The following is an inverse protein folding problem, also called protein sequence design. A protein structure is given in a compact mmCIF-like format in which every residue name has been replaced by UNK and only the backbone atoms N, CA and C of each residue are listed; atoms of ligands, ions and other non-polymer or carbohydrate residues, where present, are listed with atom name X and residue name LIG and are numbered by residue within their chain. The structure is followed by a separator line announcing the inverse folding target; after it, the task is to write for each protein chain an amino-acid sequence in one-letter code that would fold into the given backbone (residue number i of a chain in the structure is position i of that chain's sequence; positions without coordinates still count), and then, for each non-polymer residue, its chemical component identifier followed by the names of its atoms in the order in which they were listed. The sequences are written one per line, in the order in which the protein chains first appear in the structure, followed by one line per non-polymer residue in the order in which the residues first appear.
data_IF_472071094642
#
_entry.id   IF_472071094642
#
_cell.length_a   1.000
_cell.length_b   1.000
_cell.length_c   1.000
_cell.angle_alpha   90.00
_cell.angle_beta   90.00
_cell.angle_gamma   90.00
#
_symmetry.space_group_name_H-M   'P 1'
#
loop_
_entity.id
_entity.type
_entity.pdbx_description
1 polymer ?
#
# COMPACT_ATOMS: atom_id res chain seq x y z
N UNK A 1 28.37 28.16 -47.30
CA UNK A 1 27.07 28.64 -46.84
C UNK A 1 26.87 27.42 -45.58
N UNK A 2 27.60 27.87 -44.09
CA UNK A 2 27.38 27.14 -42.67
C UNK A 2 26.01 27.26 -42.37
N UNK A 3 25.30 26.65 -42.43
CA UNK A 3 23.66 26.40 -42.09
C UNK A 3 24.08 25.71 -40.57
N UNK A 4 23.39 26.85 -39.78
CA UNK A 4 23.68 26.77 -38.19
C UNK A 4 22.63 25.69 -38.18
N UNK A 5 22.75 24.29 -37.61
CA UNK A 5 22.01 23.73 -37.31
C UNK A 5 21.70 23.52 -36.00
N UNK A 6 20.15 23.81 -35.63
CA UNK A 6 19.55 24.20 -34.52
C UNK A 6 19.42 22.92 -33.78
N UNK A 7 20.22 22.43 -32.71
CA UNK A 7 20.69 21.46 -31.68
C UNK A 7 19.20 20.99 -31.24
N UNK A 8 18.43 22.22 -31.06
CA UNK A 8 16.65 21.77 -30.75
C UNK A 8 15.82 21.11 -31.51
N UNK A 9 16.14 21.45 -32.56
CA UNK A 9 15.24 20.87 -33.87
C UNK A 9 15.53 19.42 -34.57
N UNK A 10 17.28 18.94 -34.38
CA UNK A 10 17.42 17.70 -34.84
C UNK A 10 16.93 16.61 -34.15
N UNK A 11 16.02 16.25 -34.73
CA UNK A 11 15.19 14.89 -34.52
C UNK A 11 16.73 13.70 -34.15
N UNK A 12 17.42 13.73 -34.63
CA UNK A 12 19.08 12.58 -34.15
C UNK A 12 19.28 12.78 -33.18
N UNK A 13 19.06 14.09 -32.44
CA UNK A 13 19.12 14.38 -30.99
C UNK A 13 18.56 14.59 -29.82
N UNK A 14 16.95 14.75 -30.44
CA UNK A 14 15.78 14.40 -29.95
C UNK A 14 15.31 13.39 -29.38
N UNK A 15 15.56 12.46 -30.32
CA UNK A 15 15.11 11.13 -29.64
C UNK A 15 15.78 10.19 -28.96
N UNK A 16 17.12 10.13 -28.86
CA UNK A 16 17.54 9.15 -27.84
C UNK A 16 17.45 10.06 -26.45
N UNK A 17 17.61 11.62 -26.00
CA UNK A 17 17.13 12.22 -25.32
C UNK A 17 15.79 11.99 -25.35
N UNK A 18 14.80 12.10 -25.80
CA UNK A 18 13.28 11.60 -25.13
C UNK A 18 12.95 10.07 -25.07
N UNK A 19 13.57 9.42 -25.72
CA UNK A 19 14.11 7.89 -25.41
C UNK A 19 14.49 7.39 -23.79
N UNK A 20 15.42 8.15 -23.30
CA UNK A 20 16.50 8.10 -22.36
C UNK A 20 15.30 8.83 -20.91
N UNK A 21 15.15 9.61 -21.19
CA UNK A 21 13.78 10.52 -20.19
C UNK A 21 12.63 9.45 -19.97
N UNK A 22 12.43 8.55 -21.22
CA UNK A 22 10.83 8.07 -20.78
C UNK A 22 11.45 6.56 -20.54
N UNK A 23 12.73 5.89 -20.91
CA UNK A 23 12.90 5.09 -20.10
C UNK A 23 13.57 5.16 -18.63
N UNK A 24 14.14 6.49 -18.22
CA UNK A 24 14.02 6.76 -16.89
C UNK A 24 12.80 6.91 -16.07
N UNK A 25 11.89 7.67 -16.82
CA UNK A 25 10.46 7.94 -16.26
C UNK A 25 10.05 6.24 -15.90
N UNK A 26 9.87 5.23 -16.84
CA UNK A 26 9.24 4.15 -16.62
C UNK A 26 10.11 3.74 -15.55
N UNK A 27 11.67 3.19 -15.57
CA UNK A 27 12.75 2.53 -14.78
C UNK A 27 11.92 2.93 -13.26
N UNK A 28 11.76 4.56 -12.89
CA UNK A 28 11.36 4.95 -11.79
C UNK A 28 10.15 4.62 -11.52
N UNK A 29 8.81 4.86 -12.48
CA UNK A 29 7.81 4.29 -12.04
C UNK A 29 7.36 2.73 -11.84
N UNK A 30 8.58 2.02 -12.22
CA UNK A 30 8.25 0.46 -12.02
C UNK A 30 8.51 0.28 -10.63
N UNK A 31 9.55 1.25 -10.07
CA UNK A 31 10.36 1.12 -8.45
C UNK A 31 9.61 1.76 -7.88
N UNK A 32 9.14 2.76 -8.69
CA UNK A 32 7.92 3.02 -7.31
C UNK A 32 6.13 1.97 -7.05
N UNK A 33 6.49 1.33 -8.50
CA UNK A 33 4.92 0.38 -8.34
C UNK A 33 5.71 -1.11 -7.83
N UNK A 34 6.84 -1.22 -7.79
CA UNK A 34 7.12 -2.39 -6.79
C UNK A 34 7.79 -1.92 -5.43
N UNK A 35 7.65 -0.75 -4.76
CA UNK A 35 7.71 -0.90 -3.68
C UNK A 35 6.33 -0.93 -3.08
N UNK A 36 5.44 -0.66 -3.57
CA UNK A 36 4.11 -0.33 -3.06
C UNK A 36 3.52 -2.21 -2.79
N UNK A 37 3.37 -2.96 -4.10
CA UNK A 37 3.52 -4.24 -4.03
C UNK A 37 4.32 -5.08 -3.01
N UNK A 38 6.06 -4.64 -2.86
CA UNK A 38 6.29 -5.30 -1.44
C UNK A 38 6.08 -4.99 -0.21
N UNK A 39 4.85 -4.10 0.03
CA UNK A 39 4.77 -3.77 1.27
C UNK A 39 3.79 -4.54 1.68
N UNK A 40 2.62 -4.41 0.90
CA UNK A 40 1.54 -5.53 0.74
C UNK A 40 1.79 -6.95 0.69
N UNK A 41 3.20 -7.60 0.04
CA UNK A 41 3.65 -8.39 0.30
C UNK A 41 4.52 -9.06 1.91
N UNK A 42 4.55 -8.06 2.13
CA UNK A 42 5.35 -8.29 3.79
C UNK A 42 4.14 -8.26 4.65
N UNK A 43 2.90 -7.37 4.23
CA UNK A 43 1.84 -7.95 5.48
C UNK A 43 1.33 -9.39 5.31
N UNK A 44 1.13 -9.91 4.14
CA UNK A 44 0.85 -11.03 3.21
C UNK A 44 1.67 -12.58 3.90
N UNK A 45 2.92 -12.13 3.66
CA UNK A 45 4.07 -13.04 4.30
C UNK A 45 4.73 -12.89 6.17
N UNK A 46 4.34 -11.88 5.94
CA UNK A 46 4.44 -11.61 8.21
C UNK A 46 5.74 -11.15 8.19
N UNK A 47 5.97 -10.20 7.22
CA UNK A 47 7.62 -9.68 7.26
C UNK A 47 7.56 -8.40 8.53
N UNK A 48 7.32 -8.93 9.52
CA UNK A 48 7.13 -8.07 10.41
C UNK A 48 7.91 -6.35 10.59
N UNK A 49 8.99 -6.78 10.31
CA UNK A 49 10.23 -6.23 9.94
C UNK A 49 9.89 -4.81 9.37
N UNK A 50 9.79 -5.08 7.99
CA UNK A 50 9.30 -4.07 6.68
C UNK A 50 8.41 -3.48 6.99
N UNK A 51 7.34 -4.02 8.06
CA UNK A 51 6.25 -3.35 8.32
C UNK A 51 6.04 -1.91 9.25
N UNK A 52 7.01 -2.10 10.33
CA UNK A 52 7.54 -1.30 11.13
C UNK A 52 8.60 -0.40 10.78
N UNK A 53 9.77 -0.75 9.70
CA UNK A 53 10.23 0.09 9.27
C UNK A 53 9.68 1.22 8.48
N UNK A 54 8.47 0.32 7.46
CA UNK A 54 7.61 2.04 6.72
C UNK A 54 6.97 2.67 7.13
N UNK A 55 6.19 2.65 8.57
CA UNK A 55 5.67 2.89 9.37
C UNK A 55 6.40 4.30 10.16
N UNK A 56 7.67 3.94 10.62
CA UNK A 56 8.59 4.56 11.30
C UNK A 56 8.67 5.82 10.15
N UNK A 57 8.79 5.44 8.89
CA UNK A 57 9.71 6.10 7.67
C UNK A 57 8.43 7.61 7.80
N UNK A 58 7.10 7.30 8.61
CA UNK A 58 5.70 8.11 8.16
C UNK A 58 5.10 7.68 6.68
N UNK A 59 5.37 6.89 6.02
CA UNK A 59 4.71 6.45 4.97
C UNK A 59 2.97 5.87 5.29
N UNK A 60 2.83 6.33 4.21
CA UNK A 60 0.89 6.05 4.35
C UNK A 60 0.83 4.66 4.94
N UNK A 61 0.23 3.82 5.91
CA UNK A 61 -0.23 2.58 6.62
C UNK A 61 -1.50 2.39 5.95
N UNK A 62 -2.28 3.47 5.50
CA UNK A 62 -3.70 3.28 5.16
C UNK A 62 -4.02 3.28 3.48
N UNK A 63 -2.83 2.96 2.82
CA UNK A 63 -3.06 3.00 1.53
C UNK A 63 -3.22 1.68 1.09
N UNK A 64 -4.87 1.97 -0.12
CA UNK A 64 -5.28 1.02 -0.16
C UNK A 64 -4.29 0.07 -1.69
N UNK A 65 -4.60 -1.11 -1.97
CA UNK A 65 -4.17 -1.73 -3.35
C UNK A 65 -5.64 -1.73 -4.46
N UNK A 66 -5.66 -1.93 -5.19
CA UNK A 66 -6.49 -2.66 -6.74
C UNK A 66 -7.46 -2.91 -6.04
N UNK A 67 -7.61 -4.01 -5.09
CA UNK A 67 -8.64 -4.57 -4.21
C UNK A 67 -9.21 -3.64 -3.15
N UNK A 68 -8.73 -2.09 -2.79
CA UNK A 68 -9.35 -1.29 -1.61
C UNK A 68 -8.62 -2.18 -0.11
N UNK A 69 -7.82 -3.18 -0.71
CA UNK A 69 -7.37 -3.78 0.50
C UNK A 69 -5.99 -2.80 1.30
N UNK A 70 -5.66 -2.71 2.43
CA UNK A 70 -5.01 -2.23 3.22
C UNK A 70 -3.79 -3.13 3.81
N UNK A 71 -2.84 -2.88 4.50
CA UNK A 71 -2.16 -3.63 5.11
C UNK A 71 -2.56 -4.39 6.31
N UNK A 72 -3.44 -3.48 7.17
CA UNK A 72 -4.30 -3.98 8.26
C UNK A 72 -5.29 -5.36 7.72
N UNK A 73 -6.08 -5.60 6.40
CA UNK A 73 -6.72 -6.55 5.71
C UNK A 73 -5.71 -7.67 5.26
N UNK A 74 -4.30 -7.33 5.05
CA UNK A 74 -3.70 -8.37 4.42
C UNK A 74 -3.57 -9.41 5.84
N UNK A 75 -2.74 -8.19 6.66
CA UNK A 75 -2.06 -9.17 7.84
C UNK A 75 -3.35 -9.97 8.52
N UNK A 76 -4.82 -9.21 8.69
CA UNK A 76 -5.67 -9.99 9.32
C UNK A 76 -6.08 -11.40 8.63
N UNK A 77 -6.25 -11.33 7.14
CA UNK A 77 -6.40 -12.31 5.98
C UNK A 77 -5.21 -13.57 6.70
N UNK A 78 -4.04 -13.35 6.44
CA UNK A 78 -2.71 -13.65 6.58
C UNK A 78 -2.54 -14.64 8.12
N UNK A 79 -3.39 -14.18 8.95
CA UNK A 79 -3.18 -14.51 10.31
C UNK A 79 -2.16 -13.88 10.98
N UNK A 80 -1.15 -12.66 10.56
CA UNK A 80 -0.28 -12.35 11.30
C UNK A 80 -0.80 -11.32 12.50
N UNK A 81 -0.96 -11.96 13.35
CA UNK A 81 -1.63 -11.09 14.45
C UNK A 81 -0.87 -10.07 15.08
N UNK A 82 0.45 -10.28 15.43
CA UNK A 82 1.51 -9.22 15.57
C UNK A 82 1.46 -7.76 15.10
N UNK A 83 1.70 -8.07 13.46
CA UNK A 83 1.52 -6.99 12.31
C UNK A 83 -0.15 -6.32 12.87
N UNK A 84 -0.98 -7.32 12.54
CA UNK A 84 -2.70 -6.66 12.81
C UNK A 84 -2.06 -5.15 14.04
N UNK A 85 -1.97 -6.49 14.83
CA UNK A 85 -2.17 -5.21 16.54
C UNK A 85 -1.50 -4.03 16.27
N UNK A 86 0.16 -4.31 15.71
CA UNK A 86 1.12 -3.11 15.71
C UNK A 86 0.66 -2.06 14.49
N UNK A 87 -0.55 -2.50 13.23
CA UNK A 87 -0.48 -1.37 12.88
C UNK A 87 -2.01 -0.59 13.65
N UNK A 88 -2.99 -1.11 14.21
CA UNK A 88 -4.25 -0.96 15.29
C UNK A 88 -3.34 -0.28 16.04
N UNK A 89 -2.11 -0.16 16.91
CA UNK A 89 -1.82 0.61 17.99
C UNK A 89 -0.90 1.82 17.49
N UNK A 90 -0.39 1.56 15.96
CA UNK A 90 0.35 2.71 15.11
C UNK A 90 -1.13 4.20 14.65
N UNK A 91 -2.06 3.64 15.27
CA UNK A 91 -3.30 4.05 14.68
C UNK A 91 -3.88 4.27 13.40
N UNK A 92 -3.31 3.07 12.63
CA UNK A 92 -4.44 2.72 11.04
C UNK A 92 -5.73 2.57 11.19
N UNK A 93 -6.79 3.41 9.96
CA UNK A 93 -7.72 3.35 9.74
C UNK A 93 -8.50 1.88 9.71
N UNK A 94 -9.32 1.54 11.36
CA UNK A 94 -9.52 0.48 11.12
C UNK A 94 -10.82 0.20 11.07
N UNK A 95 -11.22 1.21 9.81
CA UNK A 95 -12.69 1.71 9.39
C UNK A 95 -12.65 1.17 7.74
N UNK A 96 -11.66 1.51 7.21
CA UNK A 96 -11.58 0.98 5.25
C UNK A 96 -12.16 -0.24 5.18
N UNK A 97 -12.75 0.21 4.35
CA UNK A 97 -13.69 -1.29 3.45
C UNK A 97 -12.45 -1.55 2.10
N UNK A 98 -12.43 -2.52 2.00
CA UNK A 98 -12.36 -3.45 0.56
C UNK A 98 -13.40 -3.39 -0.12
N UNK A 99 -13.04 -4.16 -1.70
CA UNK A 99 -13.55 -4.55 -2.46
C UNK A 99 -14.71 -5.55 -2.76
N UNK A 100 -14.61 -6.12 -1.56
CA UNK A 100 -15.49 -7.21 -1.12
C UNK A 100 -16.56 -6.50 0.05
N UNK A 101 -16.35 -5.24 0.36
CA UNK A 101 -17.66 -4.79 1.14
C UNK A 101 -17.23 -5.18 3.12
N UNK A 102 -15.72 -5.45 3.18
CA UNK A 102 -15.57 -5.82 4.63
C UNK A 102 -14.55 -4.74 5.28
N UNK A 103 -14.60 -5.27 6.28
CA UNK A 103 -13.88 -3.94 7.13
C UNK A 103 -12.39 -4.94 7.97
N UNK A 104 -11.94 -4.27 8.29
CA UNK A 104 -10.71 -5.05 9.40
C UNK A 104 -11.45 -5.98 10.12
N UNK A 105 -12.56 -5.53 10.92
CA UNK A 105 -13.26 -5.92 12.03
C UNK A 105 -13.89 -7.35 11.48
N UNK A 106 -14.44 -7.39 10.37
CA UNK A 106 -15.22 -8.31 9.66
C UNK A 106 -13.89 -9.63 9.14
N UNK A 107 -13.10 -8.95 8.99
CA UNK A 107 -12.27 -9.99 8.46
C UNK A 107 -11.57 -10.64 9.68
N UNK A 108 -11.55 -9.77 11.04
CA UNK A 108 -10.84 -10.53 12.42
C UNK A 108 -11.99 -11.60 13.18
N UNK A 109 -13.15 -11.11 12.87
CA UNK A 109 -13.96 -12.05 12.99
C UNK A 109 -14.11 -13.16 11.97
N UNK A 110 -13.99 -13.11 11.17
CA UNK A 110 -14.14 -14.37 9.65
C UNK A 110 -12.74 -14.81 9.89
N UNK A 111 -11.68 -14.60 10.37
CA UNK A 111 -10.56 -15.47 10.79
C UNK A 111 -10.37 -15.87 12.30
N UNK A 112 -11.58 -15.58 13.01
CA UNK A 112 -11.39 -16.00 14.31
C UNK A 112 -9.82 -15.69 15.25
N UNK A 113 -9.76 -14.07 15.05
CA UNK A 113 -8.78 -13.42 15.83
C UNK A 113 -9.37 -12.63 16.83
N UNK A 114 -9.86 -13.04 17.93
CA UNK A 114 -10.49 -12.74 18.94
C UNK A 114 -9.99 -11.65 19.79
N UNK A 115 -8.62 -11.78 19.67
CA UNK A 115 -7.81 -10.80 20.83
C UNK A 115 -7.62 -9.76 19.77
N UNK A 116 -6.86 -9.76 18.38
CA UNK A 116 -7.58 -8.98 17.71
C UNK A 116 -8.24 -8.23 17.40
N UNK A 117 -9.36 -8.74 17.28
CA UNK A 117 -10.76 -8.13 16.74
C UNK A 117 -11.10 -7.22 18.06
N UNK A 118 -10.72 -7.61 19.33
CA UNK A 118 -10.99 -7.06 20.59
C UNK A 118 -10.26 -5.78 20.20
N UNK A 119 -9.29 -5.57 20.25
CA UNK A 119 -8.36 -4.44 19.95
C UNK A 119 -8.71 -3.28 18.92
N UNK A 120 -8.75 -3.92 17.92
CA UNK A 120 -10.02 -2.76 16.88
C UNK A 120 -11.16 -2.51 17.87
N UNK A 121 -11.83 -2.99 17.80
CA UNK A 121 -12.84 -2.27 18.97
C UNK A 121 -12.30 -1.42 19.54
N UNK A 122 -11.38 -1.49 20.65
CA UNK A 122 -11.08 -0.45 21.67
C UNK A 122 -10.54 0.64 20.52
N UNK A 123 -10.44 0.52 19.57
CA UNK A 123 -9.49 1.78 18.35
C UNK A 123 -10.89 1.79 17.79
N UNK A 124 -12.25 1.86 18.06
CA UNK A 124 -13.31 2.71 17.42
C UNK A 124 -13.21 1.70 15.99
N UNK A 125 -13.25 0.48 15.67
CA UNK A 125 -13.36 -0.51 14.47
C UNK A 125 -15.00 -0.88 14.78
N UNK A 126 -15.83 -1.01 13.55
CA UNK A 126 -17.04 -1.67 13.28
C UNK A 126 -16.87 -2.27 12.40
N UNK A 127 -18.08 -3.21 12.12
CA UNK A 127 -18.13 -3.98 11.25
C UNK A 127 -18.84 -3.08 10.08
N UNK A 128 -19.20 -4.01 8.57
CA UNK A 128 -20.02 -3.50 8.03
C UNK A 128 -21.14 -3.09 7.92
N UNK A 129 -21.86 -3.91 8.76
CA UNK A 129 -23.08 -4.40 8.61
C UNK A 129 -23.68 -2.93 10.10
N UNK A 130 -22.69 -2.75 11.07
CA UNK A 130 -22.78 -1.18 11.96
C UNK A 130 -22.36 0.15 11.05
N UNK A 131 -21.38 -0.14 10.16
CA UNK A 131 -21.25 1.23 9.21
C UNK A 131 -22.43 1.71 8.36
N UNK A 132 -23.73 0.38 7.96
CA UNK A 132 -24.52 1.03 7.42
C UNK A 132 -25.94 1.40 8.21
N UNK A 133 -25.95 1.38 9.54
CA UNK A 133 -26.68 1.95 10.58
C UNK A 133 -26.78 3.22 10.69
#
# INVERSE_FOLDING_TARGET
MTQKKNMVTDLNVLFPTIAFILTLFWMFNEELNKSENTIFDAAIYGQSELIKEYVNQGKDMDLQDEFGATLLHYSLQSGHSEISKFLVISEADVNIIDKEGLTPLDWAHWMNQVETAKLIREYGGKTRAELNQ
#
